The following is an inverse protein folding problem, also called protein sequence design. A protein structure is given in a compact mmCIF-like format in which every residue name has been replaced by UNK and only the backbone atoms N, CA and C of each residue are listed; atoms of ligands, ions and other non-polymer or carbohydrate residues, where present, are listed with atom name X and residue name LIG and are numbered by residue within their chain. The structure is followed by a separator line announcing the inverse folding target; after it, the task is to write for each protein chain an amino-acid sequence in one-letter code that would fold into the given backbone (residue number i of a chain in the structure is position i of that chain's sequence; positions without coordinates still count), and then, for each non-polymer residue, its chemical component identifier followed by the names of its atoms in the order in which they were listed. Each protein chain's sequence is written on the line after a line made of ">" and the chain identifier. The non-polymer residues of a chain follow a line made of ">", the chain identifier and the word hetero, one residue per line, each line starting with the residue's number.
data_IF_352389911461
#
_entry.id   IF_352389911461
#
_cell.length_a   1.000
_cell.length_b   1.000
_cell.length_c   1.000
_cell.angle_alpha   90.00
_cell.angle_beta   90.00
_cell.angle_gamma   90.00
#
_symmetry.space_group_name_H-M   'P 1'
#
loop_
_entity.id
_entity.type
_entity.pdbx_description
1 polymer ?
#
# COMPACT_ATOMS: atom_id res chain seq x y z
N UNK A 1 29.16 27.56 -52.75
CA UNK A 1 29.12 26.24 -51.91
C UNK A 1 28.25 25.47 -52.40
N UNK A 2 28.25 24.40 -52.85
CA UNK A 2 27.81 23.59 -54.20
C UNK A 2 26.91 23.00 -53.31
N UNK A 3 25.50 22.94 -54.42
CA UNK A 3 24.04 22.60 -54.16
C UNK A 3 23.93 21.16 -53.29
N UNK A 4 24.86 19.65 -53.49
CA UNK A 4 25.27 18.91 -53.11
C UNK A 4 25.06 19.22 -51.59
N UNK A 5 26.40 20.11 -51.14
CA UNK A 5 26.69 19.96 -49.96
C UNK A 5 25.20 20.57 -48.83
N UNK A 6 24.56 21.75 -49.30
CA UNK A 6 23.32 22.30 -48.64
C UNK A 6 22.13 21.21 -48.60
N UNK A 7 21.92 20.28 -49.97
CA UNK A 7 21.24 19.23 -49.65
C UNK A 7 21.50 18.05 -48.55
N UNK A 8 22.35 17.51 -48.35
CA UNK A 8 23.24 16.83 -47.27
C UNK A 8 23.08 17.59 -45.78
N UNK A 9 22.95 19.01 -45.43
CA UNK A 9 22.46 19.07 -44.51
C UNK A 9 21.20 19.22 -44.28
N UNK A 10 20.38 19.87 -45.54
CA UNK A 10 19.06 19.97 -45.34
C UNK A 10 18.69 17.92 -44.56
N UNK A 11 18.95 17.45 -45.42
CA UNK A 11 18.35 15.95 -44.81
C UNK A 11 18.95 15.29 -43.47
N UNK A 12 19.95 15.73 -43.25
CA UNK A 12 20.57 15.57 -41.75
C UNK A 12 19.63 16.28 -40.85
N UNK A 13 19.30 17.78 -40.66
CA UNK A 13 18.49 18.24 -39.71
C UNK A 13 16.83 17.53 -39.98
N UNK A 14 16.64 17.37 -41.32
CA UNK A 14 15.35 16.70 -41.42
C UNK A 14 15.10 15.30 -40.50
N UNK A 15 15.91 14.13 -40.60
CA UNK A 15 16.33 13.39 -39.95
C UNK A 15 16.26 13.25 -38.61
N UNK A 16 17.00 14.04 -37.69
CA UNK A 16 17.31 15.29 -36.30
C UNK A 16 15.57 14.82 -35.90
N UNK A 17 15.47 16.13 -36.69
CA UNK A 17 13.61 16.01 -36.52
C UNK A 17 12.86 15.53 -36.19
N UNK A 18 13.13 13.83 -36.70
CA UNK A 18 12.16 13.28 -36.86
C UNK A 18 12.58 12.24 -35.96
N UNK A 19 13.97 12.17 -35.39
CA UNK A 19 14.31 11.38 -34.34
C UNK A 19 13.94 12.06 -33.07
N UNK A 20 13.86 13.70 -33.16
CA UNK A 20 13.62 14.04 -31.60
C UNK A 20 11.95 13.87 -31.58
N UNK A 21 11.09 14.06 -32.63
CA UNK A 21 9.86 13.62 -32.44
C UNK A 21 9.72 12.24 -32.09
N UNK A 22 10.50 11.18 -32.70
CA UNK A 22 9.71 10.17 -32.29
C UNK A 22 10.54 9.89 -30.70
N UNK A 23 11.71 10.11 -30.10
CA UNK A 23 12.19 10.55 -28.59
C UNK A 23 10.82 11.44 -27.79
N UNK A 24 10.75 12.27 -28.49
CA UNK A 24 9.45 13.16 -27.60
C UNK A 24 8.04 12.18 -27.01
N UNK A 25 8.00 11.94 -28.05
CA UNK A 25 6.97 10.95 -28.27
C UNK A 25 6.78 9.55 -27.46
N UNK A 26 8.40 9.26 -27.50
CA UNK A 26 8.37 8.41 -26.45
C UNK A 26 8.81 8.06 -24.99
N UNK A 27 9.00 9.70 -24.56
CA UNK A 27 9.67 10.46 -23.11
C UNK A 27 8.08 10.60 -22.73
N UNK A 28 6.93 10.76 -23.34
CA UNK A 28 5.83 12.04 -22.90
C UNK A 28 4.71 10.57 -22.31
N UNK A 29 4.92 9.50 -22.94
CA UNK A 29 2.88 8.19 -22.28
C UNK A 29 3.93 7.29 -21.02
N UNK A 30 4.46 7.92 -19.77
CA UNK A 30 4.41 6.98 -18.89
C UNK A 30 2.66 6.85 -19.24
N UNK A 31 2.16 5.82 -18.92
CA UNK A 31 0.83 5.25 -18.64
C UNK A 31 0.78 4.89 -17.40
N UNK A 32 -0.03 6.40 -16.64
CA UNK A 32 -0.04 6.34 -15.43
C UNK A 32 -1.22 5.72 -14.67
N UNK A 33 -1.09 4.07 -14.56
CA UNK A 33 -2.17 3.16 -14.14
C UNK A 33 -2.19 3.58 -12.57
N UNK A 34 -3.50 3.56 -11.54
CA UNK A 34 -3.37 3.48 -10.21
C UNK A 34 -4.53 2.52 -10.07
N UNK A 35 -4.51 2.06 -8.92
CA UNK A 35 -5.53 0.76 -8.00
C UNK A 35 -6.05 1.95 -7.66
N UNK A 36 -7.29 1.80 -7.64
CA UNK A 36 -8.67 2.62 -6.83
C UNK A 36 -9.48 1.97 -6.39
N UNK A 37 -9.68 2.25 -4.98
CA UNK A 37 -11.30 1.75 -4.04
C UNK A 37 -12.51 3.01 -4.94
N UNK A 38 -13.03 2.15 -5.63
CA UNK A 38 -14.51 2.69 -5.28
C UNK A 38 -15.46 2.20 -5.07
N UNK A 39 -16.55 3.52 -4.31
CA UNK A 39 -17.82 2.86 -3.56
C UNK A 39 -19.00 3.69 -4.17
N UNK A 40 -20.32 2.79 -4.61
CA UNK A 40 -21.14 3.55 -5.16
C UNK A 40 -21.99 4.04 -3.87
N UNK A 41 -21.70 4.54 -2.24
CA UNK A 41 -22.37 5.13 -1.57
C UNK A 41 -21.46 5.36 -0.52
N UNK A 42 -21.32 6.99 -0.02
CA UNK A 42 -20.26 6.91 0.94
C UNK A 42 -21.33 7.01 1.85
N UNK A 43 -22.59 6.98 2.11
CA UNK A 43 -23.58 7.08 3.32
C UNK A 43 -23.98 5.12 3.97
N UNK A 44 -24.22 4.50 3.47
CA UNK A 44 -24.59 3.67 3.91
C UNK A 44 -23.26 2.60 4.28
N UNK A 45 -23.85 1.85 5.10
CA UNK A 45 -23.23 0.72 5.92
C UNK A 45 -22.54 -0.30 4.60
N UNK A 46 -23.78 -0.88 4.08
CA UNK A 46 -23.31 -1.70 2.98
C UNK A 46 -23.13 -1.08 1.92
N UNK A 47 -21.96 -0.57 1.31
CA UNK A 47 -21.60 -0.06 0.27
C UNK A 47 -21.09 -1.51 -0.74
N UNK A 48 -21.22 -1.28 -1.71
CA UNK A 48 -20.52 -2.09 -2.63
C UNK A 48 -19.40 -0.92 -3.48
N UNK A 49 -18.47 -1.89 -2.83
CA UNK A 49 -16.83 -1.63 -3.16
C UNK A 49 -16.00 -2.57 -4.40
N UNK A 50 -15.61 -1.58 -4.84
CA UNK A 50 -14.81 -2.33 -6.27
C UNK A 50 -13.34 -1.94 -6.24
N UNK A 51 -12.45 -2.57 -6.67
CA UNK A 51 -11.38 -2.68 -7.06
C UNK A 51 -10.72 -2.09 -8.41
N UNK A 52 -10.53 -1.46 -9.04
CA UNK A 52 -10.45 -0.77 -9.85
C UNK A 52 -8.99 -0.57 -10.51
N UNK A 53 -8.59 -0.83 -12.08
CA UNK A 53 -7.53 0.17 -12.82
C UNK A 53 -7.92 1.15 -13.15
N UNK A 54 -7.17 1.93 -12.70
CA UNK A 54 -7.58 3.61 -13.51
C UNK A 54 -6.59 4.19 -14.24
N UNK A 55 -7.04 4.44 -15.31
CA UNK A 55 -5.75 5.24 -16.05
C UNK A 55 -5.92 6.70 -16.06
N UNK A 56 -4.76 7.49 -15.81
CA UNK A 56 -5.08 8.91 -15.01
C UNK A 56 -4.89 9.26 -16.16
N UNK A 57 -4.51 9.19 -17.41
CA UNK A 57 -3.75 10.12 -18.44
C UNK A 57 -5.43 10.39 -19.20
N UNK A 58 -6.02 9.00 -19.11
CA UNK A 58 -7.84 9.53 -19.92
C UNK A 58 -8.69 9.73 -19.03
N UNK A 59 -8.22 9.52 -17.40
CA UNK A 59 -9.22 9.34 -16.42
C UNK A 59 -10.60 8.46 -16.14
N UNK A 60 -9.94 7.49 -16.76
CA UNK A 60 -10.90 6.13 -16.88
C UNK A 60 -11.15 5.05 -15.66
N UNK A 61 -11.85 4.63 -16.07
CA UNK A 61 -11.58 2.89 -15.27
C UNK A 61 -11.67 2.36 -16.37
N UNK A 62 -10.13 1.27 -16.43
CA UNK A 62 -10.09 0.41 -17.22
C UNK A 62 -10.61 -0.85 -17.72
N UNK A 63 -10.52 -1.36 -15.72
CA UNK A 63 -11.00 -2.91 -15.84
C UNK A 63 -11.40 -2.95 -13.86
N UNK A 64 -12.40 -3.64 -13.81
CA UNK A 64 -12.27 -3.59 -12.60
C UNK A 64 -12.50 -5.05 -11.94
N UNK A 65 -10.90 -5.20 -11.12
CA UNK A 65 -10.25 -6.49 -10.94
C UNK A 65 -11.40 -6.79 -9.70
N UNK A 66 -11.46 -6.37 -8.79
CA UNK A 66 -12.17 -7.21 -7.57
C UNK A 66 -13.71 -6.56 -7.47
N UNK A 67 -14.55 -6.88 -6.74
CA UNK A 67 -15.93 -6.06 -6.09
C UNK A 67 -16.24 -7.23 -4.71
N UNK A 68 -16.47 -6.16 -3.87
CA UNK A 68 -17.06 -6.87 -1.93
C UNK A 68 -18.02 -5.68 -1.92
N UNK A 69 -18.80 -6.29 -1.37
CA UNK A 69 -20.36 -5.73 -1.18
C UNK A 69 -20.54 -5.63 0.22
N UNK A 70 -19.78 -5.94 1.18
CA UNK A 70 -20.00 -5.96 2.88
C UNK A 70 -18.75 -4.98 3.75
N UNK A 71 -19.03 -4.39 4.25
CA UNK A 71 -18.15 -4.12 5.63
C UNK A 71 -18.06 -2.39 5.09
N UNK A 72 -17.44 -1.63 5.89
CA UNK A 72 -16.56 -0.86 5.58
C UNK A 72 -15.69 -0.49 5.04
N UNK A 73 -14.51 -1.30 4.77
CA UNK A 73 -13.22 -0.79 3.97
C UNK A 73 -12.70 -1.84 3.37
N UNK A 74 -12.37 -1.46 2.03
CA UNK A 74 -11.78 -2.58 1.03
C UNK A 74 -10.57 -1.77 0.52
N UNK A 75 -9.52 -2.26 1.21
CA UNK A 75 -7.65 -1.90 0.58
C UNK A 75 -7.34 -2.86 0.03
N UNK A 76 -6.26 -2.74 -1.56
CA UNK A 76 -5.86 -3.45 -1.92
C UNK A 76 -4.37 -3.13 -2.28
N UNK A 77 -3.62 -3.87 -2.66
CA UNK A 77 -2.36 -4.12 -3.08
C UNK A 77 -2.23 -4.76 -4.33
N UNK A 78 -1.64 -4.50 -5.54
CA UNK A 78 -1.38 -5.45 -6.52
C UNK A 78 0.72 -5.91 -6.34
N UNK A 79 0.59 -7.09 -6.90
CA UNK A 79 1.89 -7.60 -6.41
C UNK A 79 3.05 -7.06 -7.54
N UNK A 80 4.10 -7.17 -7.79
CA UNK A 80 5.26 -6.63 -8.39
C UNK A 80 4.98 -7.18 -9.75
N UNK A 81 4.56 -8.30 -10.03
CA UNK A 81 4.21 -9.00 -11.18
C UNK A 81 3.41 -9.19 -11.81
N UNK A 82 2.25 -8.10 -10.80
CA UNK A 82 0.81 -7.61 -11.78
C UNK A 82 -0.15 -9.18 -11.42
N UNK A 83 0.06 -10.05 -11.16
CA UNK A 83 -0.26 -11.47 -11.16
C UNK A 83 -1.12 -11.97 -10.49
N UNK A 84 -0.83 -11.11 -8.97
CA UNK A 84 -1.79 -11.06 -7.48
C UNK A 84 -2.41 -9.79 -7.01
N UNK A 85 -3.65 -9.93 -6.79
CA UNK A 85 -3.80 -8.63 -5.74
C UNK A 85 -4.30 -8.97 -4.22
N UNK A 86 -3.23 -8.32 -3.35
CA UNK A 86 -3.92 -8.67 -1.57
C UNK A 86 -5.16 -7.60 -1.59
N UNK A 87 -6.35 -8.42 -0.86
CA UNK A 87 -6.74 -7.44 -0.29
C UNK A 87 -7.79 -7.86 1.35
N UNK A 88 -8.16 -6.87 1.85
CA UNK A 88 -8.46 -7.33 3.03
C UNK A 88 -10.27 -7.22 2.92
N UNK A 89 -10.83 -8.10 3.86
CA UNK A 89 -12.10 -8.30 3.51
C UNK A 89 -12.95 -8.67 5.07
N UNK A 90 -13.61 -8.27 5.20
CA UNK A 90 -14.83 -8.76 6.36
C UNK A 90 -15.24 -10.34 6.36
N UNK A 91 -14.86 -11.07 7.30
CA UNK A 91 -15.62 -12.31 7.62
C UNK A 91 -16.21 -12.46 8.90
N UNK A 92 -17.01 -13.10 8.93
CA UNK A 92 -17.97 -12.96 10.31
C UNK A 92 -18.35 -11.67 10.48
N UNK A 93 -18.38 -10.46 9.98
CA UNK A 93 -18.68 -9.25 10.47
C UNK A 93 -17.98 -8.51 11.88
N UNK A 94 -16.76 -9.24 12.05
CA UNK A 94 -15.94 -8.56 12.80
C UNK A 94 -14.05 -8.74 12.38
N UNK A 95 -13.94 -9.98 11.93
CA UNK A 95 -12.61 -9.99 11.36
C UNK A 95 -12.56 -9.55 9.89
N UNK A 96 -11.82 -8.10 9.98
CA UNK A 96 -11.24 -8.04 8.76
C UNK A 96 -9.67 -8.59 8.29
N UNK A 97 -9.79 -9.85 7.33
CA UNK A 97 -8.77 -10.36 7.19
C UNK A 97 -8.08 -10.53 5.70
N UNK A 98 -7.13 -10.66 6.03
CA UNK A 98 -6.10 -10.75 4.88
C UNK A 98 -6.45 -11.87 3.49
N UNK A 99 -6.14 -11.63 2.35
CA UNK A 99 -6.23 -12.26 1.00
C UNK A 99 -5.83 -12.10 0.19
N UNK A 100 -5.61 -13.11 -1.10
CA UNK A 100 -4.83 -13.06 -2.36
C UNK A 100 -6.08 -13.60 -3.24
N UNK A 101 -5.81 -12.52 -4.58
CA UNK A 101 -6.63 -13.01 -5.48
C UNK A 101 -5.68 -13.22 -6.71
N UNK A 102 -5.55 -14.04 -7.31
CA UNK A 102 -4.93 -14.43 -8.69
C UNK A 102 -5.28 -13.52 -10.33
N UNK A 103 -4.79 -12.49 -10.54
CA UNK A 103 -5.87 -11.65 -11.48
C UNK A 103 -5.93 -11.98 -12.65
N UNK A 104 -5.55 -13.26 -13.16
CA UNK A 104 -5.64 -14.21 -14.04
C UNK A 104 -6.87 -14.95 -14.27
N UNK A 105 -6.83 -15.56 -12.95
CA UNK A 105 -8.38 -16.35 -12.79
C UNK A 105 -9.21 -16.26 -11.93
N UNK A 106 -9.03 -15.06 -11.41
CA UNK A 106 -10.35 -14.62 -10.07
C UNK A 106 -9.78 -15.42 -8.86
N UNK A 107 -9.24 -16.70 -8.76
CA UNK A 107 -9.27 -17.08 -7.62
C UNK A 107 -8.66 -16.55 -6.82
N UNK A 108 -9.41 -16.42 -5.56
CA UNK A 108 -8.86 -16.12 -4.02
C UNK A 108 -8.82 -17.31 -2.79
N UNK A 109 -7.68 -16.76 -2.69
CA UNK A 109 -7.02 -17.41 -1.11
C UNK A 109 -7.40 -16.89 0.17
N UNK A 110 -7.61 -17.35 1.06
CA UNK A 110 -7.46 -16.20 2.52
C UNK A 110 -6.12 -16.93 3.13
N UNK A 111 -5.24 -16.01 3.37
CA UNK A 111 -4.18 -15.51 3.77
C UNK A 111 -4.28 -15.84 5.49
N UNK A 112 -5.36 -15.35 6.37
CA UNK A 112 -5.40 -15.21 7.68
C UNK A 112 -7.33 -15.66 8.09
N UNK A 113 -7.00 -16.13 8.90
CA UNK A 113 -8.70 -16.29 9.40
C UNK A 113 -8.34 -16.02 11.46
N UNK A 114 -9.54 -15.62 11.79
CA UNK A 114 -10.43 -16.15 13.62
C UNK A 114 -8.90 -14.68 13.60
N UNK A 115 -8.59 -13.94 13.93
CA UNK A 115 -7.71 -13.29 13.61
C UNK A 115 -7.94 -12.28 15.09
N UNK A 116 -9.18 -11.81 15.64
CA UNK A 116 -9.59 -11.35 16.45
C UNK A 116 -9.29 -10.09 16.18
N UNK A 117 -9.34 -9.03 15.24
CA UNK A 117 -8.85 -8.02 14.88
C UNK A 117 -9.17 -7.88 13.00
N UNK A 118 -8.20 -6.38 12.41
CA UNK A 118 -8.16 -5.32 12.08
C UNK A 118 -6.96 -5.65 11.21
N UNK A 119 -6.91 -6.14 9.31
CA UNK A 119 -5.56 -5.84 8.87
C UNK A 119 -6.37 -4.40 7.64
N UNK A 120 -5.29 -4.13 7.77
CA UNK A 120 -4.75 -2.85 6.91
C UNK A 120 -3.45 -2.69 6.03
N UNK A 121 -3.71 -1.24 5.33
CA UNK A 121 -2.49 -0.88 5.19
C UNK A 121 -1.31 -2.08 4.51
N UNK A 122 -1.62 -2.36 3.21
CA UNK A 122 -1.69 -3.63 2.62
C UNK A 122 0.03 -3.22 1.79
N UNK A 123 0.64 -3.53 1.62
CA UNK A 123 2.00 -3.39 0.63
C UNK A 123 2.45 -4.74 0.56
N UNK A 124 3.02 -4.76 -1.08
CA UNK A 124 3.98 -6.29 -1.61
C UNK A 124 5.17 -5.49 -1.34
N UNK A 125 6.01 -6.23 -0.38
CA UNK A 125 7.21 -6.08 -0.03
C UNK A 125 7.95 -6.92 -1.82
N UNK A 126 7.98 -8.22 -1.84
CA UNK A 126 8.12 -8.98 -3.33
C UNK A 126 7.08 -9.95 -3.72
N UNK A 127 6.84 -10.90 -4.58
CA UNK A 127 5.88 -11.45 -4.96
C UNK A 127 5.49 -12.48 -3.97
N UNK A 128 5.81 -12.88 -2.79
CA UNK A 128 5.71 -13.60 -1.87
C UNK A 128 5.22 -13.36 -0.35
N UNK A 129 6.13 -11.62 -0.22
CA UNK A 129 5.42 -11.78 1.07
C UNK A 129 4.83 -10.01 1.22
N UNK A 130 3.91 -9.82 1.83
CA UNK A 130 2.96 -8.86 1.83
C UNK A 130 2.94 -8.26 3.66
N UNK A 131 3.63 -6.99 3.51
CA UNK A 131 3.21 -5.72 4.64
C UNK A 131 2.19 -5.46 4.85
N UNK A 132 1.47 -5.88 6.17
CA UNK A 132 0.10 -4.90 6.73
C UNK A 132 0.15 -4.51 8.25
N UNK A 133 -0.53 -4.07 8.53
CA UNK A 133 -0.67 -3.31 9.86
C UNK A 133 -2.21 -4.06 10.25
N UNK A 134 -1.75 -3.89 11.79
CA UNK A 134 -3.33 -5.05 12.41
C UNK A 134 -3.26 -4.28 13.58
N UNK A 135 -5.04 -4.33 13.70
CA UNK A 135 -5.55 -3.64 15.41
C UNK A 135 -6.18 -4.77 15.70
N UNK A 136 -5.77 -4.92 16.96
CA UNK A 136 -7.35 -6.00 18.02
C UNK A 136 -7.87 -5.61 18.38
N UNK A 137 -8.89 -6.49 18.20
CA UNK A 137 -10.66 -6.39 18.97
C UNK A 137 -10.25 -6.57 20.48
N UNK A 138 -8.66 -7.46 21.11
CA UNK A 138 -8.27 -7.88 22.29
C UNK A 138 -7.37 -6.74 22.60
N UNK A 139 -7.97 -5.40 23.34
CA UNK A 139 -6.67 -4.50 24.07
C UNK A 139 -6.08 -5.17 24.73
N UNK A 140 -6.71 -5.91 25.53
CA UNK A 140 -6.47 -5.91 27.05
C UNK A 140 -4.98 -7.29 26.97
N UNK A 141 -5.01 -8.43 25.70
CA UNK A 141 -4.02 -9.01 25.31
C UNK A 141 -3.27 -8.32 24.87
N UNK A 142 -3.31 -7.73 23.33
CA UNK A 142 -2.58 -7.54 22.52
C UNK A 142 -2.13 -5.91 22.84
N UNK A 143 -2.71 -4.86 23.23
CA UNK A 143 -1.95 -4.07 23.86
C UNK A 143 -3.16 -2.64 23.15
N UNK A 144 -3.61 -1.32 23.13
CA UNK A 144 -4.08 -0.78 22.43
C UNK A 144 -3.35 -0.02 21.15
N UNK A 145 -3.25 -0.55 19.94
CA UNK A 145 -2.32 0.01 18.72
C UNK A 145 -2.49 -0.74 17.52
N UNK A 146 -1.52 -0.89 16.35
CA UNK A 146 -1.98 -1.10 15.36
C UNK A 146 -0.22 -1.61 15.13
N UNK A 147 0.01 -2.97 15.30
CA UNK A 147 0.89 -3.84 15.46
C UNK A 147 1.61 -3.86 13.78
N UNK A 148 2.48 -4.14 13.17
CA UNK A 148 2.59 -4.04 11.82
C UNK A 148 3.42 -5.79 11.55
N UNK A 149 3.13 -6.41 10.29
CA UNK A 149 3.37 -7.34 10.30
C UNK A 149 3.79 -7.38 8.84
N UNK A 150 4.34 -8.97 8.71
CA UNK A 150 4.58 -9.15 7.32
C UNK A 150 4.45 -10.89 6.80
N UNK A 151 3.68 -10.92 6.46
CA UNK A 151 3.36 -12.59 5.98
C UNK A 151 3.73 -13.34 4.62
N UNK A 152 4.15 -14.32 5.03
CA UNK A 152 4.47 -15.12 3.50
C UNK A 152 3.14 -15.83 3.26
N UNK A 153 3.36 -15.36 1.73
CA UNK A 153 1.48 -16.10 1.03
C UNK A 153 2.02 -17.12 0.65
N UNK A 154 3.11 -17.93 0.25
CA UNK A 154 3.02 -19.29 0.23
C UNK A 154 2.67 -20.29 1.88
N UNK A 155 3.51 -19.82 2.84
CA UNK A 155 3.99 -20.19 3.89
C UNK A 155 2.80 -20.36 5.08
N UNK A 156 1.95 -19.08 4.81
CA UNK A 156 1.01 -18.60 5.44
C UNK A 156 2.00 -17.88 6.76
N UNK A 157 3.53 -17.84 7.08
CA UNK A 157 4.52 -17.98 8.04
C UNK A 157 4.42 -16.10 8.21
N UNK A 158 3.74 -15.84 9.67
CA UNK A 158 3.73 -14.18 9.90
C UNK A 158 5.67 -14.08 10.57
N UNK A 159 5.79 -12.36 10.82
CA UNK A 159 6.70 -11.51 11.47
C UNK A 159 6.45 -11.17 11.71
N UNK A 160 6.30 -10.25 12.91
CA UNK A 160 6.17 -8.79 13.93
C UNK A 160 7.33 -7.98 13.34
N UNK A 161 7.05 -6.89 12.62
CA UNK A 161 8.09 -5.66 12.18
C UNK A 161 8.19 -4.78 13.35
N UNK A 162 7.27 -3.87 13.62
CA UNK A 162 7.19 -3.41 14.75
C UNK A 162 5.46 -3.61 15.53
N UNK A 163 5.72 -3.26 16.56
CA UNK A 163 4.55 -3.41 17.62
C UNK A 163 5.11 -3.24 18.95
N UNK A 164 4.75 -2.93 20.03
CA UNK A 164 4.63 -3.37 21.54
C UNK A 164 3.83 -4.45 22.13
N UNK A 165 4.41 -5.77 22.34
CA UNK A 165 3.13 -6.67 22.18
C UNK A 165 3.35 -6.45 24.21
N UNK A 166 2.42 -6.85 24.92
CA UNK A 166 2.20 -6.80 26.14
C UNK A 166 2.57 -5.63 27.11
N UNK A 167 2.89 -4.41 26.87
CA UNK A 167 2.44 -2.90 27.29
C UNK A 167 0.69 -2.85 27.58
N UNK A 168 0.56 -2.42 28.71
CA UNK A 168 -1.09 -2.66 29.01
C UNK A 168 -1.39 -1.11 28.81
N UNK A 169 -2.23 -0.78 28.17
CA UNK A 169 -2.76 0.79 28.48
C UNK A 169 -2.64 2.02 27.40
N UNK A 170 -1.30 1.70 26.27
CA UNK A 170 -0.73 2.57 25.49
C UNK A 170 -0.95 2.90 24.43
N UNK A 171 -1.94 3.54 23.66
CA UNK A 171 -2.48 4.31 22.89
C UNK A 171 -1.47 4.34 21.61
N UNK A 172 -0.97 3.43 20.62
CA UNK A 172 0.44 3.69 19.85
C UNK A 172 -0.67 3.42 18.32
N UNK A 173 -0.20 4.87 17.50
CA UNK A 173 -0.55 4.40 16.09
C UNK A 173 0.34 4.57 15.35
N UNK A 174 0.67 3.23 14.54
CA UNK A 174 1.58 3.27 13.61
C UNK A 174 0.52 2.59 12.13
N UNK A 175 1.31 3.21 11.11
CA UNK A 175 0.99 3.24 9.92
C UNK A 175 2.31 2.92 8.74
N UNK A 176 2.50 2.25 7.72
CA UNK A 176 3.18 1.97 7.01
C UNK A 176 3.07 1.69 5.73
N UNK A 177 4.34 2.29 4.96
CA UNK A 177 4.52 1.63 3.08
C UNK A 177 5.25 1.26 2.83
N UNK A 178 5.55 0.24 2.75
CA UNK A 178 6.69 -0.12 1.25
C UNK A 178 6.76 0.66 0.33
N UNK A 179 7.86 0.82 -0.20
CA UNK A 179 8.29 2.29 -1.79
C UNK A 179 9.27 0.99 -2.44
N UNK A 180 8.36 0.40 -3.05
CA UNK A 180 9.66 -0.68 -4.05
C UNK A 180 10.73 -0.09 -4.76
N UNK A 181 10.63 1.51 -5.27
CA UNK A 181 11.88 2.01 -5.74
C UNK A 181 12.85 2.30 -4.97
N UNK A 182 13.31 2.20 -3.79
CA UNK A 182 14.35 2.61 -3.02
C UNK A 182 14.58 0.99 -1.73
N UNK A 183 13.51 0.34 -2.40
CA UNK A 183 13.55 -1.33 -1.24
C UNK A 183 13.45 -0.57 0.17
N UNK A 184 12.53 0.15 0.24
CA UNK A 184 12.61 0.87 2.13
C UNK A 184 10.77 0.09 2.51
N UNK A 185 10.84 0.39 3.67
CA UNK A 185 9.60 0.64 4.91
C UNK A 185 9.57 2.09 4.61
N UNK A 186 8.60 2.99 4.98
CA UNK A 186 8.22 4.01 5.32
C UNK A 186 7.27 3.89 6.43
N UNK A 187 7.82 4.56 7.58
CA UNK A 187 6.80 4.10 8.78
C UNK A 187 6.49 5.41 9.51
N UNK A 188 5.43 4.96 10.34
CA UNK A 188 4.87 6.62 11.08
C UNK A 188 4.99 5.52 12.25
N UNK A 189 5.32 5.79 13.44
CA UNK A 189 5.08 5.71 14.96
C UNK A 189 4.66 7.06 15.74
N UNK A 190 3.85 6.62 16.14
CA UNK A 190 3.63 8.09 17.57
C UNK A 190 2.78 7.09 18.83
N UNK A 191 2.27 8.40 19.55
CA UNK A 191 1.03 7.65 20.58
C UNK A 191 0.17 8.50 20.14
N UNK A 192 -1.26 7.89 20.36
CA UNK A 192 -3.06 8.42 20.16
C UNK A 192 -2.87 9.57 21.32
N UNK A 193 -1.86 10.07 22.46
CA UNK A 193 -1.63 10.64 23.43
C UNK A 193 -1.74 12.18 22.86
N UNK A 194 -1.41 12.57 21.53
CA UNK A 194 -1.30 13.96 21.09
C UNK A 194 -2.61 14.11 21.03
N UNK A 195 -3.86 13.43 20.57
CA UNK A 195 -4.74 13.93 20.93
C UNK A 195 -5.75 13.73 22.15
N UNK A 196 -5.33 13.23 22.76
CA UNK A 196 -6.25 12.72 24.08
C UNK A 196 -5.13 13.02 25.41
N UNK A 197 -5.13 13.72 26.34
CA UNK A 197 -4.85 14.48 27.70
C UNK A 197 -3.97 13.14 28.27
N UNK A 198 -2.28 12.67 28.04
CA UNK A 198 -2.12 11.25 28.88
C UNK A 198 -2.60 10.98 29.95
N UNK A 199 -3.11 9.51 29.32
CA UNK A 199 -3.88 8.93 30.47
C UNK A 199 -2.97 8.39 31.26
N UNK A 200 -1.63 8.53 31.40
CA UNK A 200 -0.73 7.59 31.52
C UNK A 200 0.21 8.38 32.09
N UNK A 201 0.47 8.13 33.96
CA UNK A 201 1.84 8.98 34.56
C UNK A 201 2.99 9.22 33.55
N UNK A 202 3.49 10.42 33.51
CA UNK A 202 4.72 11.23 32.77
C UNK A 202 5.99 10.76 32.63
N UNK A 203 5.99 9.09 32.70
CA UNK A 203 6.95 8.26 32.50
C UNK A 203 7.45 7.64 31.33
N UNK A 204 6.29 7.61 30.42
CA UNK A 204 6.57 7.26 28.47
C UNK A 204 6.06 8.08 28.20
N UNK A 205 6.92 9.25 27.20
CA UNK A 205 6.86 9.59 26.09
C UNK A 205 7.23 9.19 24.95
N UNK A 206 6.07 8.31 24.46
CA UNK A 206 6.85 8.08 22.93
C UNK A 206 6.64 8.98 22.11
N UNK A 207 7.53 9.30 21.64
CA UNK A 207 8.14 10.78 20.45
C UNK A 207 6.82 11.03 19.78
N UNK A 208 6.62 12.05 19.68
CA UNK A 208 5.05 13.09 19.24
C UNK A 208 5.55 12.20 17.46
N UNK A 209 4.01 12.10 16.84
CA UNK A 209 4.11 11.44 15.87
C UNK A 209 5.47 11.51 14.80
N UNK A 210 6.39 10.18 14.41
CA UNK A 210 7.01 10.43 13.67
C UNK A 210 7.58 9.39 12.65
N UNK A 211 7.94 10.15 11.56
CA UNK A 211 8.45 9.29 10.20
C UNK A 211 9.69 9.05 10.05
N UNK A 212 9.57 7.69 9.95
CA UNK A 212 11.12 6.88 9.75
C UNK A 212 11.25 6.67 8.59
N UNK A 213 12.43 6.23 8.08
CA UNK A 213 12.76 5.61 7.23
C UNK A 213 13.35 4.39 7.34
N UNK A 214 12.76 3.05 7.17
CA UNK A 214 13.09 1.60 7.94
C UNK A 214 14.08 0.44 6.76
N UNK A 215 14.41 -0.30 7.30
CA UNK A 215 14.67 -2.05 6.31
C UNK A 215 13.46 -2.64 5.77
N UNK A 216 13.58 -3.62 5.26
CA UNK A 216 12.61 -4.88 4.89
C UNK A 216 12.29 -5.43 6.16
N UNK A 217 13.11 -5.19 6.88
CA UNK A 217 12.87 -5.77 8.63
C UNK A 217 12.53 -4.87 9.79
N UNK A 218 11.94 -3.38 9.30
CA UNK A 218 11.29 -2.34 10.12
C UNK A 218 12.68 -1.51 11.13
N UNK A 219 13.77 -2.23 10.72
CA UNK A 219 14.54 -1.32 11.42
C UNK A 219 15.17 0.14 11.18
N UNK A 220 15.09 1.15 11.67
CA UNK A 220 15.05 2.45 11.94
C UNK A 220 16.54 2.40 10.92
N UNK A 221 16.91 3.47 10.22
CA UNK A 221 18.00 3.74 9.05
C UNK A 221 17.75 5.20 9.19
N UNK A 222 16.86 6.07 9.15
CA UNK A 222 16.83 7.64 9.21
C UNK A 222 15.54 7.98 9.36
N UNK A 223 15.30 9.12 10.35
CA UNK A 223 14.28 9.41 10.68
C UNK A 223 14.23 10.76 10.11
N UNK A 224 12.68 10.84 9.13
CA UNK A 224 12.61 12.04 8.39
C UNK A 224 11.90 13.07 8.87
N UNK A 225 11.10 13.41 9.98
CA UNK A 225 10.30 14.23 10.20
C UNK A 225 10.39 13.86 12.04
N UNK A 226 9.64 15.34 12.58
CA UNK A 226 9.61 15.58 14.05
C UNK A 226 8.24 16.27 14.16
#
# INVERSE_FOLDING_TARGET
>A
MNIARKFVIFLFIFILFGFLIIIYNFQNKSDTYVLATISNDSNQIHQQRKIVLLDLNKNKIIKELYSYNEGHTLEAAVSPDKRKLAVNKWTNHMDLNLFTIDLNTGKEFQLTNNINGEIERISWINNDEILYTFTSHNPKKDGLGTLIYVINTKTGRRRLIDGIEGLKAIYWYNTVKYIPQIKKIVMVRGLADDFFKPAINDTIHAPRNQLYLCDINGKNQKKLCC
#
